data_IF_343249678936
#
_entry.id   IF_343249678936
#
_cell.length_a   1.000
_cell.length_b   1.000
_cell.length_c   1.000
_cell.angle_alpha   90.00
_cell.angle_beta   90.00
_cell.angle_gamma   90.00
#
_symmetry.space_group_name_H-M   'P 1'
#
loop_
_entity.id
_entity.type
_entity.pdbx_description
1 polymer ?
#
# COMPACT_ATOMS: atom_id res chain seq x y z
N UNK A 1 13.04 -0.26 -4.40
CA UNK A 1 13.00 -1.35 -3.76
C UNK A 1 14.27 -1.89 -2.74
N UNK A 2 15.70 -2.08 -3.35
CA UNK A 2 16.69 -2.00 -2.30
C UNK A 2 16.54 -0.95 -1.16
N UNK A 3 16.58 0.28 -1.13
CA UNK A 3 16.74 0.66 -0.15
C UNK A 3 15.48 0.81 0.89
N UNK A 4 13.56 0.50 0.35
CA UNK A 4 12.57 -0.02 0.85
C UNK A 4 12.70 -1.21 1.64
N UNK A 5 13.44 -2.03 1.03
CA UNK A 5 13.57 -3.10 1.58
C UNK A 5 14.90 -2.89 2.66
N UNK A 6 15.95 -1.79 2.60
CA UNK A 6 16.79 -2.51 3.58
C UNK A 6 16.41 -1.01 4.71
N UNK A 7 15.91 -0.18 4.28
CA UNK A 7 14.13 0.48 5.48
C UNK A 7 13.73 -0.35 6.14
N UNK A 8 13.14 -1.44 5.72
CA UNK A 8 12.42 -2.36 6.03
C UNK A 8 13.57 -3.60 6.84
N UNK A 9 14.51 -4.03 5.93
CA UNK A 9 15.42 -4.73 6.55
C UNK A 9 16.10 -3.57 7.83
N UNK A 10 16.33 -2.69 8.21
CA UNK A 10 17.24 -2.22 9.42
C UNK A 10 15.38 -2.12 10.22
N UNK A 11 14.69 -1.36 10.05
CA UNK A 11 13.57 -1.72 10.86
C UNK A 11 13.05 -3.41 11.70
N UNK A 12 13.23 -4.55 10.83
CA UNK A 12 12.82 -6.06 10.41
C UNK A 12 13.98 -6.53 11.75
N UNK A 13 15.30 -5.93 11.80
CA UNK A 13 15.53 -6.15 12.63
C UNK A 13 15.83 -5.94 13.90
N UNK A 14 14.95 -5.17 14.16
CA UNK A 14 14.99 -5.19 15.47
C UNK A 14 13.78 -6.33 15.78
N UNK A 15 13.24 -6.50 15.36
CA UNK A 15 12.95 -8.37 15.79
C UNK A 15 12.31 -9.54 14.58
N UNK A 16 13.11 -10.73 14.64
CA UNK A 16 12.89 -11.60 13.81
C UNK A 16 11.18 -11.82 13.77
N UNK A 17 10.41 -11.90 14.45
CA UNK A 17 8.70 -11.73 14.90
C UNK A 17 7.96 -10.86 13.59
N UNK A 18 8.43 -10.01 13.48
CA UNK A 18 7.96 -8.52 12.45
C UNK A 18 7.75 -9.43 11.18
N UNK A 19 9.08 -10.17 10.38
CA UNK A 19 9.26 -10.90 9.10
C UNK A 19 8.30 -11.99 8.76
N UNK A 20 8.12 -12.80 10.12
CA UNK A 20 7.45 -14.28 9.84
C UNK A 20 5.64 -13.44 9.68
N UNK A 21 5.57 -12.24 10.30
CA UNK A 21 4.15 -11.77 10.20
C UNK A 21 3.44 -10.83 9.23
N UNK A 22 4.49 -10.06 8.48
CA UNK A 22 4.44 -9.85 7.01
C UNK A 22 4.24 -10.45 5.86
N UNK A 23 5.16 -11.62 5.77
CA UNK A 23 5.04 -12.58 5.19
C UNK A 23 3.73 -13.57 5.03
N UNK A 24 3.03 -13.57 6.11
CA UNK A 24 1.75 -14.11 6.42
C UNK A 24 0.81 -13.03 6.29
N UNK A 25 1.09 -11.89 6.38
CA UNK A 25 0.03 -10.88 5.46
C UNK A 25 -0.10 -10.77 4.16
N UNK A 26 1.25 -10.43 3.31
CA UNK A 26 1.22 -10.85 1.95
C UNK A 26 0.56 -12.28 1.34
N UNK A 27 1.04 -13.32 2.07
CA UNK A 27 0.41 -14.13 1.68
C UNK A 27 -0.92 -14.92 1.79
N UNK A 28 -1.64 -14.03 3.07
CA UNK A 28 -2.89 -13.67 3.24
C UNK A 28 -3.47 -12.70 2.37
N UNK A 29 -3.03 -11.86 1.98
CA UNK A 29 -3.95 -10.77 0.89
C UNK A 29 -3.76 -11.46 -0.89
N UNK A 30 -2.38 -12.58 -1.12
CA UNK A 30 -2.28 -13.04 -2.21
C UNK A 30 -3.60 -14.11 -2.49
N UNK A 31 -3.11 -15.21 -1.11
CA UNK A 31 -3.96 -16.15 -1.26
C UNK A 31 -5.67 -15.70 -0.65
N UNK A 32 -6.32 -14.25 -0.34
CA UNK A 32 -7.33 -13.98 -0.37
C UNK A 32 -7.95 -13.73 -2.19
N UNK A 33 -7.02 -13.12 -2.58
CA UNK A 33 -7.24 -12.63 -4.21
C UNK A 33 -6.99 -14.17 -5.13
N UNK A 34 -6.47 -15.17 -4.84
CA UNK A 34 -5.96 -16.07 -5.58
C UNK A 34 -7.18 -17.26 -5.22
N UNK A 35 -7.48 -17.17 -4.09
CA UNK A 35 -8.70 -18.78 -3.99
C UNK A 35 -9.88 -18.51 -4.28
N UNK A 36 -10.64 -17.54 -4.62
CA UNK A 36 -11.81 -17.32 -5.13
C UNK A 36 -12.22 -17.28 -6.63
N UNK A 37 -11.07 -17.22 -7.03
CA UNK A 37 -10.94 -17.32 -8.46
C UNK A 37 -11.23 -18.73 -9.09
N UNK A 38 -10.90 -19.72 -8.06
CA UNK A 38 -11.37 -21.08 -8.30
C UNK A 38 -13.05 -21.34 -8.02
N UNK A 39 -13.38 -20.58 -7.34
CA UNK A 39 -14.82 -20.68 -6.93
C UNK A 39 -15.54 -20.21 -8.15
N UNK A 40 -14.87 -19.33 -9.23
CA UNK A 40 -15.78 -18.64 -10.04
C UNK A 40 -15.45 -19.64 -11.17
N UNK A 41 -13.95 -20.15 -11.91
CA UNK A 41 -13.84 -21.11 -12.78
C UNK A 41 -15.12 -22.12 -12.98
N UNK A 42 -15.38 -22.96 -11.63
CA UNK A 42 -16.29 -23.72 -11.33
C UNK A 42 -17.85 -23.55 -12.20
N UNK A 43 -18.29 -22.23 -12.17
CA UNK A 43 -19.19 -21.99 -12.80
C UNK A 43 -19.15 -21.14 -14.36
N UNK A 44 -17.85 -20.79 -14.24
CA UNK A 44 -17.34 -19.92 -15.70
C UNK A 44 -17.42 -21.02 -16.92
N UNK A 45 -16.31 -22.09 -16.30
CA UNK A 45 -15.91 -23.22 -17.40
C UNK A 45 -17.06 -24.11 -18.31
N UNK A 46 -18.33 -24.36 -17.73
CA UNK A 46 -18.95 -25.43 -18.15
C UNK A 46 -19.39 -24.45 -19.47
N UNK A 47 -19.97 -23.15 -18.76
CA UNK A 47 -20.23 -22.71 -20.57
C UNK A 47 -19.56 -21.52 -21.41
N UNK A 48 -18.17 -21.62 -20.75
CA UNK A 48 -16.51 -21.48 -21.72
C UNK A 48 -16.41 -19.62 -21.00
N UNK A 49 -17.05 -19.31 -20.15
CA UNK A 49 -16.79 -17.84 -19.57
C UNK A 49 -15.67 -18.14 -18.63
N UNK A 50 -14.91 -17.24 -19.03
CA UNK A 50 -13.43 -17.35 -17.99
C UNK A 50 -13.28 -15.83 -17.16
N UNK A 51 -13.74 -15.64 -16.20
CA UNK A 51 -13.11 -14.26 -15.32
C UNK A 51 -11.60 -14.43 -15.23
N UNK A 52 -11.09 -13.18 -16.00
CA UNK A 52 -9.39 -12.77 -15.74
C UNK A 52 -9.68 -11.37 -16.07
N UNK A 53 -9.13 -10.97 -14.94
CA UNK A 53 -8.86 -9.86 -14.45
C UNK A 53 -8.89 -9.24 -12.96
N UNK A 54 -8.89 -7.65 -12.35
CA UNK A 54 -9.52 -7.69 -11.57
C UNK A 54 -10.99 -7.50 -10.92
N UNK A 55 -11.04 -7.10 -9.75
CA UNK A 55 -12.37 -6.31 -9.04
C UNK A 55 -12.67 -5.65 -9.45
N UNK A 56 -12.82 -5.19 -11.00
CA UNK A 56 -13.92 -4.27 -11.51
C UNK A 56 -14.92 -4.01 -12.30
N UNK A 57 -15.96 -3.27 -12.08
CA UNK A 57 -17.52 -3.24 -12.34
C UNK A 57 -17.26 -3.89 -14.05
N UNK A 58 -16.48 -3.67 -14.73
CA UNK A 58 -16.46 -3.92 -16.08
C UNK A 58 -16.32 -5.35 -16.28
N UNK A 59 -15.17 -5.78 -15.30
CA UNK A 59 -14.86 -7.41 -15.76
C UNK A 59 -15.50 -8.03 -15.22
N UNK A 60 -16.68 -7.69 -14.22
CA UNK A 60 -17.36 -8.14 -13.66
C UNK A 60 -18.78 -8.39 -14.04
N UNK A 61 -19.30 -7.50 -15.09
CA UNK A 61 -20.17 -7.40 -15.69
C UNK A 61 -19.92 -8.14 -17.37
N UNK A 62 -18.85 -8.37 -17.59
CA UNK A 62 -18.13 -8.59 -19.13
C UNK A 62 -18.44 -10.40 -18.59
N UNK A 63 -17.51 -11.04 -17.68
CA UNK A 63 -18.01 -12.00 -17.02
C UNK A 63 -19.58 -12.71 -17.01
N UNK A 64 -20.18 -11.60 -16.10
CA UNK A 64 -21.71 -11.98 -16.14
C UNK A 64 -22.79 -12.16 -17.02
N UNK A 65 -22.28 -11.58 -18.17
CA UNK A 65 -22.87 -10.96 -19.54
C UNK A 65 -22.58 -11.85 -20.34
N UNK A 66 -21.30 -12.62 -20.48
CA UNK A 66 -20.73 -14.05 -21.31
C UNK A 66 -21.93 -15.03 -20.66
N UNK A 67 -22.03 -15.12 -19.12
CA UNK A 67 -23.12 -16.28 -18.88
C UNK A 67 -24.18 -16.30 -18.87
N UNK A 68 -24.78 -15.37 -19.21
CA UNK A 68 -26.07 -14.89 -18.87
C UNK A 68 -26.44 -14.98 -20.90
N UNK A 69 -25.41 -15.14 -21.89
CA UNK A 69 -25.49 -15.24 -23.44
C UNK A 69 -25.29 -16.46 -23.63
N UNK A 70 -24.53 -17.49 -22.47
CA UNK A 70 -24.17 -18.86 -23.21
C UNK A 70 -25.37 -19.62 -22.91
N UNK A 71 -26.25 -18.97 -21.50
CA UNK A 71 -27.71 -19.81 -20.90
C UNK A 71 -28.68 -19.49 -21.84
N UNK A 72 -28.61 -18.26 -22.63
CA UNK A 72 -29.75 -17.94 -23.76
C UNK A 72 -29.54 -18.51 -25.00
N UNK A 73 -28.52 -19.16 -25.13
CA UNK A 73 -28.07 -19.55 -26.72
C UNK A 73 -27.78 -20.61 -26.69
N UNK A 74 -28.17 -21.81 -25.19
CA UNK A 74 -28.26 -23.59 -24.72
C UNK A 74 -27.04 -23.94 -24.89
N UNK A 75 -25.84 -22.84 -24.95
CA UNK A 75 -24.48 -23.43 -24.91
C UNK A 75 -24.08 -24.05 -23.40
N UNK A 76 -24.77 -24.01 -22.67
CA UNK A 76 -24.66 -23.90 -20.93
C UNK A 76 -26.26 -24.83 -20.62
N UNK A 77 -26.22 -25.35 -19.97
CA UNK A 77 -27.31 -26.04 -18.98
C UNK A 77 -27.39 -25.17 -17.70
N UNK A 78 -28.17 -24.00 -17.78
CA UNK A 78 -28.70 -23.41 -16.72
C UNK A 78 -29.80 -23.44 -16.32
N UNK A 79 -29.61 -24.32 -15.85
CA UNK A 79 -31.25 -24.81 -14.86
C UNK A 79 -32.03 -23.85 -14.53
N UNK A 80 -33.00 -23.45 -14.98
CA UNK A 80 -34.21 -22.76 -14.61
C UNK A 80 -33.94 -21.35 -14.07
N UNK A 81 -33.01 -20.12 -14.58
CA UNK A 81 -32.21 -19.22 -14.31
C UNK A 81 -31.12 -19.46 -13.04
N UNK A 82 -31.45 -20.68 -12.18
CA UNK A 82 -30.30 -20.79 -10.41
C UNK A 82 -29.11 -20.83 -11.00
N UNK A 83 -27.80 -21.35 -12.38
CA UNK A 83 -27.45 -20.60 -12.26
C UNK A 83 -26.97 -19.73 -12.51
N UNK A 84 -27.13 -18.72 -12.59
CA UNK A 84 -26.98 -17.24 -13.06
C UNK A 84 -26.73 -16.53 -11.66
N UNK A 85 -27.54 -16.49 -11.25
CA UNK A 85 -28.04 -15.74 -9.84
C UNK A 85 -27.40 -16.39 -8.43
N UNK A 86 -26.69 -17.89 -8.73
CA UNK A 86 -25.54 -18.56 -7.89
C UNK A 86 -24.34 -18.09 -8.51
N UNK A 87 -24.26 -18.19 -9.56
CA UNK A 87 -22.77 -17.15 -10.58
C UNK A 87 -22.53 -15.68 -10.45
N UNK A 88 -23.69 -15.16 -9.80
CA UNK A 88 -23.76 -13.64 -9.55
C UNK A 88 -23.40 -13.37 -8.39
N UNK A 89 -24.05 -14.10 -7.45
CA UNK A 89 -23.59 -14.46 -5.76
C UNK A 89 -22.30 -14.50 -5.28
N UNK A 90 -21.71 -15.26 -5.93
CA UNK A 90 -20.44 -15.82 -5.94
C UNK A 90 -19.73 -14.76 -6.48
N UNK A 91 -19.63 -14.02 -7.56
CA UNK A 91 -18.93 -13.10 -8.05
C UNK A 91 -19.16 -11.46 -7.34
N UNK A 92 -20.34 -11.49 -6.66
CA UNK A 92 -20.36 -10.44 -5.69
C UNK A 92 -19.87 -10.70 -3.94
N UNK A 93 -19.78 -11.77 -3.88
CA UNK A 93 -18.98 -12.33 -2.44
C UNK A 93 -17.41 -11.99 -3.10
N UNK A 94 -16.73 -12.61 -4.36
CA UNK A 94 -15.50 -12.46 -4.68
C UNK A 94 -14.92 -10.88 -4.35
N UNK A 95 -15.99 -9.99 -5.11
CA UNK A 95 -15.59 -8.87 -5.36
C UNK A 95 -16.47 -7.58 -4.65
N UNK A 96 -16.59 -7.94 -3.48
CA UNK A 96 -17.32 -7.04 -2.23
C UNK A 96 -17.51 -5.40 -2.81
N UNK A 97 -16.56 -5.20 -3.38
CA UNK A 97 -16.06 -3.21 -3.70
C UNK A 97 -16.69 -3.29 -4.83
N UNK A 98 -16.98 -4.15 -5.92
CA UNK A 98 -17.88 -4.05 -7.14
C UNK A 98 -19.40 -3.24 -6.69
N UNK A 99 -20.16 -3.95 -5.41
CA UNK A 99 -21.46 -3.36 -5.11
C UNK A 99 -22.25 -4.39 -6.55
N UNK A 100 -22.20 -5.72 -6.79
CA UNK A 100 -22.91 -6.42 -7.72
C UNK A 100 -24.32 -6.58 -6.82
N UNK A 101 -25.12 -6.55 -7.78
CA UNK A 101 -26.64 -6.59 -7.59
C UNK A 101 -27.00 -7.36 -8.61
N UNK A 102 -28.02 -8.75 -8.40
CA UNK A 102 -27.93 -9.66 -8.97
C UNK A 102 -29.79 -9.67 -9.00
N UNK A 103 -30.11 -10.06 -10.32
CA UNK A 103 -31.68 -9.99 -10.78
C UNK A 103 -31.52 -11.55 -11.63
N UNK A 104 -32.85 -12.04 -11.86
CA UNK A 104 -32.95 -13.72 -12.56
C UNK A 104 -31.58 -13.68 -13.60
N UNK A 105 -31.87 -12.37 -14.64
CA UNK A 105 -31.48 -12.30 -15.82
C UNK A 105 -30.45 -10.87 -16.27
N UNK A 106 -30.27 -10.18 -15.39
CA UNK A 106 -29.29 -9.32 -15.38
C UNK A 106 -28.25 -9.22 -14.06
N UNK A 107 -27.28 -8.59 -13.96
CA UNK A 107 -26.27 -8.07 -13.08
C UNK A 107 -25.77 -6.24 -13.78
N UNK A 108 -26.36 -5.46 -12.33
CA UNK A 108 -25.93 -4.33 -12.38
C UNK A 108 -24.90 -3.95 -11.23
N UNK A 109 -24.01 -2.73 -11.69
CA UNK A 109 -23.14 -2.75 -10.57
C UNK A 109 -23.52 -1.64 -9.96
N UNK A 110 -24.36 -1.50 -8.69
CA UNK A 110 -24.57 0.19 -7.91
C UNK A 110 -23.15 0.93 -8.35
N UNK A 111 -23.14 1.63 -8.97
CA UNK A 111 -22.37 2.82 -9.09
C UNK A 111 -21.50 3.05 -7.92
N UNK A 112 -20.38 3.12 -7.92
CA UNK A 112 -19.80 3.44 -6.00
C UNK A 112 -20.71 4.84 -5.56
N UNK A 113 -21.36 4.82 -4.40
CA UNK A 113 -22.16 5.14 -4.02
C UNK A 113 -20.94 6.53 -3.86
N UNK A 114 -20.14 7.88 -4.49
CA UNK A 114 -19.73 8.51 -3.79
C UNK A 114 -20.43 8.26 -2.50
N UNK A 115 -19.60 8.44 -1.01
CA UNK A 115 -19.83 8.85 -0.03
C UNK A 115 -20.11 10.11 -0.01
N UNK A 116 -21.19 10.66 -0.36
CA UNK A 116 -21.73 12.18 -0.17
C UNK A 116 -22.08 11.82 1.24
N UNK A 117 -20.92 12.55 2.02
CA UNK A 117 -21.22 12.81 3.58
C UNK A 117 -22.14 14.19 2.54
N UNK A 118 -23.36 14.00 2.82
CA UNK A 118 -24.44 15.26 3.24
C UNK A 118 -24.50 15.47 4.57
N UNK A 119 -22.74 16.30 4.74
CA UNK A 119 -22.82 17.56 6.30
C UNK A 119 -24.24 18.39 4.95
N UNK A 120 -25.27 18.13 5.45
CA UNK A 120 -26.40 19.11 5.75
C UNK A 120 -26.04 20.23 6.73
N UNK A 121 -25.47 21.49 5.80
CA UNK A 121 -25.28 22.88 6.94
C UNK A 121 -26.88 22.98 7.18
N UNK A 122 -27.35 22.42 8.46
CA UNK A 122 -28.83 22.50 8.94
C UNK A 122 -28.31 23.68 9.40
N UNK A 123 -28.78 24.74 8.76
CA UNK A 123 -29.71 26.35 8.99
C UNK A 123 -30.65 26.27 9.70
N UNK A 124 -31.13 26.71 11.02
CA UNK A 124 -32.69 26.34 11.46
C UNK A 124 -32.78 24.86 12.37
N UNK A 125 -32.79 25.06 13.48
CA UNK A 125 -33.73 25.19 14.15
C UNK A 125 -34.24 23.53 14.48
N UNK A 126 -34.38 22.57 15.42
CA UNK A 126 -34.65 21.77 15.76
C UNK A 126 -35.69 20.57 15.43
N UNK A 127 -34.31 19.61 15.57
CA UNK A 127 -35.31 18.19 15.32
C UNK A 127 -35.42 17.71 16.21
N UNK A 128 -36.66 17.22 15.60
CA UNK A 128 -37.75 16.25 16.81
C UNK A 128 -36.65 14.34 15.95
N UNK A 129 -35.71 13.47 17.49
CA UNK A 129 -35.42 12.01 16.65
C UNK A 129 -36.45 11.38 17.21
N UNK A 130 -37.03 11.07 15.92
CA UNK A 130 -38.32 10.15 15.95
C UNK A 130 -37.10 8.41 15.89
N UNK A 131 -36.59 7.46 16.71
CA UNK A 131 -36.00 6.76 17.01
C UNK A 131 -36.48 5.14 16.59
N UNK A 132 -36.58 4.93 14.88
CA UNK A 132 -37.44 3.90 14.46
C UNK A 132 -36.56 2.94 15.15
N UNK A 133 -36.70 1.76 16.24
CA UNK A 133 -35.95 0.50 16.19
C UNK A 133 -37.01 -0.13 15.41
N UNK A 134 -36.14 -1.00 14.65
CA UNK A 134 -35.60 -2.24 14.25
C UNK A 134 -35.73 -3.33 15.11
N UNK A 135 -36.70 -4.73 14.63
CA UNK A 135 -36.06 -5.54 15.84
C UNK A 135 -34.67 -6.33 15.80
N UNK A 136 -34.47 -6.27 17.12
CA UNK A 136 -32.86 -6.89 16.99
C UNK A 136 -32.71 -7.90 17.00
N UNK A 137 -32.15 -9.30 16.10
CA UNK A 137 -32.33 -10.63 15.78
C UNK A 137 -31.30 -10.98 17.05
N UNK A 138 -31.61 -12.18 17.94
CA UNK A 138 -30.69 -12.68 18.93
C UNK A 138 -29.54 -12.78 18.82
N UNK A 139 -28.50 -12.78 19.14
CA UNK A 139 -27.22 -13.30 18.98
C UNK A 139 -26.88 -14.53 19.49
N UNK A 140 -25.98 -15.50 18.07
CA UNK A 140 -25.92 -16.64 18.66
C UNK A 140 -25.23 -16.97 19.76
N UNK A 141 -25.97 -17.82 20.73
CA UNK A 141 -25.61 -18.22 21.49
C UNK A 141 -24.51 -19.44 21.41
N UNK A 142 -22.73 -19.01 22.24
CA UNK A 142 -22.06 -19.41 22.10
C UNK A 142 -21.99 -20.39 22.73
N UNK A 143 -21.45 -22.03 22.36
CA UNK A 143 -21.64 -22.70 23.32
C UNK A 143 -20.48 -22.86 24.42
N UNK A 144 -20.51 -23.14 25.88
CA UNK A 144 -19.21 -22.94 26.74
C UNK A 144 -17.97 -24.14 25.78
N UNK A 145 -16.84 -23.72 26.18
CA UNK A 145 -15.60 -24.13 25.62
C UNK A 145 -15.59 -25.29 26.51
N UNK A 146 -15.19 -26.32 26.15
CA UNK A 146 -14.97 -27.74 27.59
C UNK A 146 -13.93 -27.87 27.48
N UNK A 147 -13.55 -27.71 28.40
CA UNK A 147 -11.97 -28.15 28.96
C UNK A 147 -11.33 -29.16 28.63
N UNK A 148 -10.63 -29.46 27.46
CA UNK A 148 -9.72 -30.75 27.88
C UNK A 148 -9.04 -31.38 28.51
N UNK A 149 -9.05 -32.20 29.10
CA UNK A 149 -8.40 -32.41 30.63
C UNK A 149 -6.85 -32.63 30.07
N UNK A 150 -5.68 -32.57 31.02
CA UNK A 150 -4.22 -32.74 30.54
C UNK A 150 -4.22 -34.41 29.83
N UNK A 151 -3.85 -34.28 29.07
CA UNK A 151 -3.21 -35.53 28.37
C UNK A 151 -2.37 -35.81 29.53
N UNK A 152 -2.11 -37.22 30.35
CA UNK A 152 -1.34 -37.54 31.06
C UNK A 152 0.08 -38.04 29.98
N UNK A 153 1.05 -37.24 30.94
CA UNK A 153 2.89 -37.61 30.26
C UNK A 153 2.79 -39.32 30.01
N UNK A 154 3.32 -39.43 29.00
CA UNK A 154 3.66 -41.10 28.89
C UNK A 154 5.00 -41.25 29.45
N UNK A 155 4.59 -42.23 29.85
CA UNK A 155 5.46 -43.38 31.47
C UNK A 155 7.39 -43.67 30.50
N UNK A 156 7.52 -43.34 29.51
CA UNK A 156 8.62 -43.42 29.09
C UNK A 156 10.10 -43.16 29.31
N UNK A 157 10.07 -42.41 30.12
CA UNK A 157 11.56 -41.58 30.43
C UNK A 157 13.04 -42.83 31.66
N UNK A 158 12.66 -43.59 31.40
CA UNK A 158 13.13 -44.36 32.11
C UNK A 158 14.63 -45.36 31.78
N UNK A 159 14.66 -45.03 30.57
CA UNK A 159 15.59 -45.99 29.50
C UNK A 159 16.50 -45.19 29.05
N UNK A 160 16.76 -43.94 29.20
CA UNK A 160 18.00 -42.67 28.80
C UNK A 160 19.30 -42.86 29.45
N UNK A 161 20.63 -43.85 29.27
CA UNK A 161 21.76 -43.54 29.95
C UNK A 161 22.27 -42.35 29.92
N UNK A 162 22.84 -42.19 31.12
CA UNK A 162 23.07 -40.82 31.61
C UNK A 162 24.61 -40.54 30.61
N UNK A 163 24.45 -40.37 29.42
CA UNK A 163 25.28 -39.93 28.98
C UNK A 163 26.13 -38.56 29.32
N UNK A 164 26.65 -38.66 30.24
CA UNK A 164 27.54 -37.04 30.35
C UNK A 164 28.67 -36.95 29.49
N UNK A 165 28.66 -36.12 28.82
CA UNK A 165 28.94 -35.65 27.36
C UNK A 165 30.35 -34.97 28.00
N UNK A 166 31.66 -35.32 27.83
CA UNK A 166 32.30 -34.72 28.20
C UNK A 166 32.43 -33.07 27.99
N UNK A 167 33.29 -32.59 28.98
CA UNK A 167 33.35 -31.00 29.05
C UNK A 167 34.11 -30.65 28.37
N UNK A 168 33.78 -30.26 26.97
CA UNK A 168 34.84 -29.46 25.79
C UNK A 168 35.01 -28.37 26.21
N UNK A 169 36.52 -28.05 26.64
CA UNK A 169 37.12 -26.77 26.64
C UNK A 169 36.53 -25.97 26.42
N UNK A 170 36.07 -24.64 27.12
CA UNK A 170 35.54 -23.66 26.52
C UNK A 170 36.20 -22.79 26.00
N UNK A 171 36.88 -23.29 24.58
CA UNK A 171 37.39 -21.93 23.49
C UNK A 171 36.20 -20.79 23.71
N UNK A 172 36.76 -19.69 24.66
CA UNK A 172 36.29 -18.81 24.25
C UNK A 172 36.84 -17.71 23.06
N UNK A 173 35.77 -18.50 21.90
CA UNK A 173 35.79 -17.53 20.68
C UNK A 173 35.33 -16.01 20.83
N UNK A 174 36.21 -14.82 20.98
CA UNK A 174 35.88 -13.92 21.05
C UNK A 174 35.72 -13.27 19.78
N UNK A 175 33.86 -14.03 19.54
CA UNK A 175 32.92 -13.82 18.27
C UNK A 175 33.03 -12.26 18.20
N UNK A 176 32.40 -11.29 19.20
CA UNK A 176 32.45 -9.79 19.20
C UNK A 176 33.09 -9.42 18.41
N UNK A 177 34.48 -9.52 18.95
CA UNK A 177 35.26 -8.91 17.83
C UNK A 177 35.55 -8.64 16.26
N UNK A 178 35.46 -10.32 16.11
CA UNK A 178 35.46 -10.26 14.52
C UNK A 178 34.27 -10.14 13.64
N UNK A 179 32.97 -10.24 14.50
CA UNK A 179 31.75 -10.11 13.90
C UNK A 179 31.43 -8.28 13.35
N UNK A 180 32.07 -7.23 14.32
CA UNK A 180 32.13 -5.88 14.49
C UNK A 180 32.53 -5.14 13.15
N UNK A 181 34.29 -5.87 13.05
CA UNK A 181 34.30 -5.37 12.10
C UNK A 181 34.79 -6.00 10.56
N UNK A 182 34.69 -7.05 10.06
CA UNK A 182 33.53 -7.80 8.77
C UNK A 182 32.32 -6.94 8.66
N UNK A 183 31.58 -6.72 9.98
CA UNK A 183 30.34 -6.09 9.08
C UNK A 183 30.54 -4.85 8.35
N UNK A 184 30.80 -3.90 9.25
CA UNK A 184 30.87 -2.55 9.15
C UNK A 184 31.50 -2.23 7.33
N UNK A 185 32.38 -3.21 6.70
CA UNK A 185 33.21 -2.96 5.47
C UNK A 185 31.98 -3.14 4.62
N UNK A 186 31.36 -4.51 5.05
CA UNK A 186 30.05 -4.38 3.95
C UNK A 186 29.10 -3.82 4.15
N UNK A 187 28.42 -3.30 5.18
CA UNK A 187 27.49 -2.08 5.06
C UNK A 187 27.83 -0.79 4.53
N UNK A 188 29.25 -0.30 4.60
CA UNK A 188 29.67 1.14 4.00
C UNK A 188 30.15 0.32 2.33
N UNK A 189 30.24 -0.54 2.41
CA UNK A 189 30.63 -0.83 0.86
C UNK A 189 29.29 -0.89 -0.05
N UNK A 190 28.39 -1.86 0.48
CA UNK A 190 27.18 -1.78 -0.23
C UNK A 190 26.54 -0.74 -0.09
N UNK A 191 26.67 0.38 0.89
CA UNK A 191 26.23 1.88 0.68
C UNK A 191 27.00 2.60 -0.31
N UNK A 192 28.38 2.56 -0.52
CA UNK A 192 28.84 3.33 -2.00
C UNK A 192 28.19 2.74 -3.09
N UNK A 193 28.14 2.10 -3.46
CA UNK A 193 27.03 0.97 -4.58
C UNK A 193 25.94 1.77 -4.41
N UNK A 194 24.80 1.52 -3.78
CA UNK A 194 23.54 2.73 -4.06
C UNK A 194 23.91 3.72 -3.82
N UNK A 195 24.85 4.53 -3.27
CA UNK A 195 24.93 5.87 -3.79
C UNK A 195 25.60 6.45 -5.23
N UNK A 196 26.52 5.67 -5.32
CA UNK A 196 27.09 5.80 -7.12
C UNK A 196 25.72 5.58 -7.99
N UNK A 197 24.76 3.87 -7.46
CA UNK A 197 24.05 3.93 -8.86
C UNK A 197 22.86 5.31 -8.88
N UNK A 198 22.68 5.58 -7.40
CA UNK A 198 21.84 6.91 -7.45
C UNK A 198 22.28 8.14 -7.85
N UNK A 199 23.84 8.44 -7.69
CA UNK A 199 24.05 9.94 -8.76
C UNK A 199 24.49 9.04 -10.20
N UNK A 200 24.45 8.02 -10.64
CA UNK A 200 24.26 8.00 -12.25
C UNK A 200 22.55 7.79 -12.30
N UNK A 201 22.33 7.66 -12.27
CA UNK A 201 20.60 7.83 -12.29
C UNK A 201 20.24 8.72 -11.87
N UNK A 202 20.58 9.93 -10.99
CA UNK A 202 20.73 11.13 -10.76
C UNK A 202 21.12 12.06 -12.37
N UNK A 203 22.15 11.47 -12.38
CA UNK A 203 22.82 12.69 -13.66
C UNK A 203 22.38 12.47 -14.86
N UNK A 204 21.68 11.30 -14.90
CA UNK A 204 21.07 10.88 -16.59
C UNK A 204 19.76 10.99 -16.34
N UNK A 205 18.95 11.16 -15.78
CA UNK A 205 18.09 11.81 -15.42
C UNK A 205 17.21 13.34 -15.36
N UNK A 206 18.39 13.66 -15.28
CA UNK A 206 18.71 15.48 -14.70
C UNK A 206 19.21 15.98 -16.43
N UNK A 207 19.89 15.09 -17.28
CA UNK A 207 19.96 15.13 -18.69
C UNK A 207 18.90 15.15 -19.36
N UNK A 208 17.73 14.24 -18.89
CA UNK A 208 16.40 13.71 -20.04
C UNK A 208 15.23 14.79 -18.96
N UNK A 209 15.20 15.03 -17.79
CA UNK A 209 14.29 16.06 -17.48
C UNK A 209 14.68 17.69 -17.94
N UNK A 210 15.27 18.07 -18.05
CA UNK A 210 15.78 19.65 -18.80
C UNK A 210 15.32 20.05 -20.38
N UNK A 211 14.99 18.36 -20.42
CA UNK A 211 14.59 18.48 -21.91
C UNK A 211 13.83 18.42 -22.22
N UNK A 212 12.56 17.22 -21.78
CA UNK A 212 11.68 17.10 -21.49
C UNK A 212 11.14 16.18 -19.76
N UNK A 213 10.33 16.41 -19.90
CA UNK A 213 9.74 16.56 -18.43
C UNK A 213 8.72 14.82 -18.75
N UNK A 214 9.51 13.55 -18.37
CA UNK A 214 8.73 12.75 -18.46
C UNK A 214 6.93 12.13 -17.96
N UNK A 215 7.22 12.67 -17.08
CA UNK A 215 5.81 12.65 -15.99
C UNK A 215 5.04 13.83 -16.30
N UNK A 216 4.99 14.67 -17.25
CA UNK A 216 4.03 15.97 -16.97
C UNK A 216 2.57 15.12 -17.64
N UNK A 217 1.85 15.50 -16.46
CA UNK A 217 0.05 14.72 -16.87
C UNK A 217 0.05 15.18 -18.20
N UNK A 218 -0.99 14.92 -18.85
CA UNK A 218 -1.64 15.16 -19.82
C UNK A 218 -2.89 15.33 -19.80
N UNK A 219 -3.13 16.76 -19.46
CA UNK A 219 -4.05 17.39 -19.13
C UNK A 219 -5.79 17.25 -18.58
N UNK A 220 -5.96 17.30 -17.38
CA UNK A 220 -7.29 17.20 -16.87
C UNK A 220 -7.00 18.56 -15.58
N UNK A 221 -7.92 19.15 -16.04
CA UNK A 221 -7.77 20.55 -15.14
C UNK A 221 -8.86 19.77 -14.00
N UNK A 222 -7.99 20.26 -12.87
CA UNK A 222 -8.49 19.75 -11.46
C UNK A 222 -9.52 20.07 -11.08
N UNK A 223 -10.99 19.00 -11.32
CA UNK A 223 -12.13 18.55 -10.71
C UNK A 223 -12.59 19.29 -9.34
N UNK A 224 -12.77 20.20 -9.03
CA UNK A 224 -13.44 21.22 -7.95
C UNK A 224 -12.15 21.22 -7.36
N UNK A 225 -12.05 22.51 -6.12
CA UNK A 225 -11.17 22.75 -5.21
C UNK A 225 -11.72 21.84 -4.21
N UNK A 226 -11.13 20.64 -3.75
CA UNK A 226 -11.44 19.75 -2.88
C UNK A 226 -9.91 20.56 -1.12
N UNK A 227 -10.53 20.82 -0.32
CA UNK A 227 -9.80 20.91 0.85
C UNK A 227 -8.82 20.08 1.38
N UNK A 228 -7.64 19.88 0.19
CA UNK A 228 -6.61 19.03 0.49
C UNK A 228 -6.09 18.85 -0.66
N UNK A 229 -5.14 17.79 -0.75
CA UNK A 229 -4.51 17.06 -1.62
C UNK A 229 -5.59 16.84 -2.41
N UNK A 230 -5.37 17.09 -3.62
CA UNK A 230 -6.72 16.64 -4.92
C UNK A 230 -6.66 15.34 -5.46
N UNK A 231 -5.16 14.78 -4.90
CA UNK A 231 -5.06 12.78 -5.08
C UNK A 231 -5.04 12.44 -3.97
N UNK A 232 -5.80 10.94 -3.34
CA UNK A 232 -6.01 10.63 -2.50
C UNK A 232 -4.33 9.82 -2.50
N UNK A 233 -4.28 9.42 -1.16
CA UNK A 233 -2.82 9.08 -0.70
C UNK A 233 -2.30 7.82 -1.15
N UNK A 234 -3.36 6.70 -1.14
CA UNK A 234 -3.52 5.67 -1.91
C UNK A 234 -3.52 4.99 -3.16
N UNK A 235 -3.73 6.81 -4.03
CA UNK A 235 -4.10 6.20 -5.39
C UNK A 235 -2.90 6.20 -6.65
N UNK A 236 -1.68 6.16 -5.91
CA UNK A 236 -0.61 5.76 -6.75
C UNK A 236 -0.82 4.99 -7.96
N UNK A 237 -1.62 3.88 -7.84
CA UNK A 237 -1.83 2.78 -8.91
C UNK A 237 -2.42 3.62 -10.37
N UNK A 238 -2.60 5.09 -10.25
CA UNK A 238 -3.67 5.70 -11.18
C UNK A 238 -2.55 5.82 -12.24
N UNK A 239 -1.10 6.36 -11.91
CA UNK A 239 -0.24 6.54 -12.79
C UNK A 239 1.41 5.26 -12.98
N UNK A 240 0.83 4.21 -12.66
CA UNK A 240 2.03 2.96 -12.42
C UNK A 240 3.27 3.51 -13.09
N UNK A 241 3.54 4.39 -14.01
CA UNK A 241 4.86 4.60 -14.61
C UNK A 241 5.34 5.76 -13.39
N UNK A 242 5.05 6.35 -13.33
CA UNK A 242 5.10 7.47 -11.75
C UNK A 242 5.61 6.60 -10.51
N UNK A 243 4.57 5.78 -10.12
CA UNK A 243 4.48 4.76 -8.82
C UNK A 243 5.22 4.39 -8.98
N UNK A 244 5.88 3.01 -10.05
CA UNK A 244 7.44 2.30 -10.14
C UNK A 244 8.17 3.33 -10.33
N UNK A 245 8.68 4.34 -10.94
CA UNK A 245 9.64 5.52 -10.88
C UNK A 245 9.95 6.01 -9.62
N UNK A 246 8.42 6.57 -8.20
CA UNK A 246 9.26 6.66 -7.30
C UNK A 246 9.17 5.42 -6.63
N UNK A 247 8.48 4.04 -6.49
CA UNK A 247 8.89 2.76 -5.67
C UNK A 247 10.55 2.69 -5.49
N UNK A 248 11.18 3.08 -6.75
CA UNK A 248 12.53 2.72 -7.28
C UNK A 248 13.49 3.46 -7.17
N UNK A 249 13.25 5.31 -7.44
CA UNK A 249 13.74 6.26 -7.47
C UNK A 249 12.93 6.94 -6.55
N UNK A 250 12.62 6.87 -5.54
CA UNK A 250 11.71 7.74 -4.62
C UNK A 250 12.84 9.43 -4.25
N UNK A 251 13.94 9.18 -4.33
CA UNK A 251 14.88 10.07 -3.82
C UNK A 251 14.82 11.30 -5.02
N UNK A 252 15.26 10.60 -6.15
CA UNK A 252 15.37 11.36 -7.42
C UNK A 252 13.88 11.73 -7.72
N UNK A 253 12.59 11.44 -7.85
CA UNK A 253 11.51 12.07 -7.76
C UNK A 253 11.01 13.07 -6.76
N UNK A 254 11.34 12.94 -5.70
CA UNK A 254 11.30 14.10 -4.66
C UNK A 254 12.43 14.75 -4.58
N UNK A 255 13.25 15.14 -5.26
CA UNK A 255 14.22 16.00 -5.00
C UNK A 255 13.55 16.62 -6.51
N UNK A 256 13.06 16.02 -7.81
CA UNK A 256 12.48 16.80 -8.49
C UNK A 256 11.36 17.37 -8.64
N UNK A 257 10.31 17.18 -7.23
CA UNK A 257 9.35 17.57 -6.65
C UNK A 257 9.13 18.84 -6.08
N UNK A 258 10.69 19.22 -5.62
CA UNK A 258 10.79 20.10 -4.59
C UNK A 258 11.60 21.05 -5.98
N UNK A 259 12.77 20.53 -6.79
CA UNK A 259 13.27 21.85 -7.64
C UNK A 259 12.35 22.82 -8.37
N UNK A 260 10.65 22.09 -8.40
CA UNK A 260 9.73 22.58 -9.98
C UNK A 260 8.92 22.93 -8.97
N UNK A 261 8.37 22.97 -7.61
CA UNK A 261 7.77 23.53 -6.56
C UNK A 261 8.51 25.12 -5.99
N UNK A 262 9.70 25.05 -6.44
CA UNK A 262 10.60 25.97 -5.93
C UNK A 262 9.87 27.23 -6.50
N UNK A 263 9.63 28.07 -6.07
CA UNK A 263 9.07 29.95 -6.52
C UNK A 263 10.47 30.65 -6.59
N UNK A 264 10.96 31.39 -7.39
CA UNK A 264 11.98 32.13 -7.70
C UNK A 264 12.33 33.22 -6.42
N UNK A 265 10.76 33.64 -4.96
CA UNK A 265 11.28 34.13 -3.92
C UNK A 265 11.42 33.38 -2.98
N UNK A 266 11.07 31.74 -3.00
CA UNK A 266 11.33 31.27 -1.44
C UNK A 266 12.66 30.83 -1.63
N UNK A 267 13.28 31.21 -0.22
CA UNK A 267 14.52 30.75 -0.22
C UNK A 267 14.52 29.51 0.71
N UNK A 268 13.42 28.76 0.98
CA UNK A 268 13.25 27.41 1.72
C UNK A 268 12.95 25.94 1.15
N UNK A 269 12.82 26.27 -0.16
CA UNK A 269 13.22 24.31 -1.42
C UNK A 269 14.44 24.37 -1.70
N UNK A 270 14.53 23.29 -1.55
CA UNK A 270 15.79 22.78 -2.42
C UNK A 270 16.24 22.40 -3.68
N UNK A 271 17.27 22.88 -4.84
CA UNK A 271 17.59 22.15 -5.70
C UNK A 271 17.88 21.27 -5.80
N UNK A 272 17.43 20.63 -7.17
CA UNK A 272 17.65 19.34 -7.57
C UNK A 272 18.58 18.93 -7.11
N UNK A 273 19.74 19.58 -7.31
CA UNK A 273 21.52 18.51 -6.55
C UNK A 273 21.35 18.37 -5.28
N UNK A 274 20.97 20.16 -4.67
CA UNK A 274 21.24 19.53 -3.23
C UNK A 274 20.18 18.72 -2.45
N UNK A 275 18.99 18.59 -3.47
CA UNK A 275 18.34 17.31 -2.22
C UNK A 275 18.83 16.28 -2.91
N UNK A 276 18.85 15.53 -4.29
CA UNK A 276 20.12 14.88 -4.05
C UNK A 276 21.69 14.40 -3.36
N UNK A 277 21.73 15.48 -3.29
CA UNK A 277 23.62 15.46 -2.45
C UNK A 277 22.79 15.06 -0.92
N UNK A 278 21.53 15.48 -0.34
CA UNK A 278 20.85 15.68 0.78
C UNK A 278 20.25 14.49 1.16
N UNK A 279 20.02 13.45 0.06
CA UNK A 279 19.57 12.28 0.01
C UNK A 279 20.76 11.09 0.05
N UNK A 280 21.63 11.52 -0.59
CA UNK A 280 22.71 10.32 -0.66
C UNK A 280 23.73 10.45 0.95
N UNK A 281 24.19 11.99 1.46
CA UNK A 281 24.49 11.83 2.76
C UNK A 281 23.21 11.19 4.12
N UNK A 282 22.11 11.68 4.12
CA UNK A 282 21.14 10.52 4.99
C UNK A 282 20.97 9.06 4.58
N UNK A 283 21.33 8.88 3.34
CA UNK A 283 21.52 7.54 2.97
C UNK A 283 22.83 6.75 3.63
N UNK A 284 23.60 7.40 3.19
CA UNK A 284 25.01 7.43 4.22
C UNK A 284 24.83 7.04 5.46
N UNK A 285 24.51 8.32 6.44
CA UNK A 285 24.59 8.32 7.85
C UNK A 285 23.39 7.44 8.43
N UNK A 286 22.07 6.66 7.81
CA UNK A 286 21.66 5.99 8.07
C UNK A 286 21.80 4.39 8.42
N UNK A 287 22.97 4.07 7.56
CA UNK A 287 23.79 2.92 7.36
C UNK A 287 24.77 2.64 8.82
N UNK A 288 24.85 4.25 9.44
CA UNK A 288 25.54 4.35 10.62
C UNK A 288 24.79 4.45 12.10
N UNK A 289 23.50 5.11 11.61
CA UNK A 289 23.09 6.01 12.58
C UNK A 289 21.38 5.86 11.92
N UNK A 290 20.98 4.95 12.35
CA UNK A 290 19.18 4.92 12.16
C UNK A 290 18.58 6.03 12.27
N UNK A 291 18.70 6.78 13.72
CA UNK A 291 18.08 7.50 14.03
C UNK A 291 18.02 8.51 13.05
N UNK A 292 19.06 9.05 12.12
CA UNK A 292 19.33 9.93 11.03
C UNK A 292 17.63 9.81 10.58
N UNK A 293 17.42 8.24 10.24
CA UNK A 293 16.30 8.75 8.94
C UNK A 293 15.12 9.42 9.59
N UNK A 294 14.81 9.35 10.99
CA UNK A 294 14.28 10.44 12.30
C UNK A 294 14.21 12.21 11.53
N UNK A 295 15.36 12.30 11.13
CA UNK A 295 16.01 13.55 10.61
C UNK A 295 15.39 13.88 9.19
N UNK A 296 15.45 12.87 8.03
CA UNK A 296 15.07 12.65 7.30
C UNK A 296 13.12 12.87 7.20
N UNK A 297 13.17 12.03 7.70
CA UNK A 297 11.16 12.37 7.77
C UNK A 297 10.63 13.44 8.36
N UNK A 298 11.34 14.30 8.94
CA UNK A 298 11.51 15.35 10.07
C UNK A 298 11.13 16.59 8.79
N UNK A 299 12.48 16.60 8.20
CA UNK A 299 13.15 17.41 6.56
C UNK A 299 11.64 16.83 5.27
N UNK A 300 11.40 15.88 5.56
CA UNK A 300 10.35 15.78 4.33
C UNK A 300 9.05 16.16 4.57
N UNK A 301 8.23 16.09 6.11
CA UNK A 301 7.15 16.33 5.98
C UNK A 301 7.23 18.11 6.14
N UNK A 302 8.01 18.37 6.78
CA UNK A 302 8.71 20.49 6.56
C UNK A 302 8.36 20.67 5.36
N UNK A 303 9.34 20.36 4.19
CA UNK A 303 8.61 20.17 2.96
C UNK A 303 7.57 20.08 2.27
N UNK A 304 7.02 19.00 3.02
CA UNK A 304 5.19 18.66 2.15
C UNK A 304 4.18 19.78 3.15
N UNK A 305 4.80 20.71 4.28
CA UNK A 305 4.08 21.17 4.75
C UNK A 305 4.17 22.45 4.23
N UNK A 306 5.27 22.99 4.02
CA UNK A 306 5.58 24.08 2.87
C UNK A 306 4.83 23.72 1.61
N UNK A 307 4.28 22.48 0.73
CA UNK A 307 3.87 22.67 0.12
C UNK A 307 2.27 22.77 0.07
N UNK A 308 1.96 22.50 1.63
CA UNK A 308 0.11 23.09 1.81
C UNK A 308 -0.05 24.25 2.07
N UNK A 309 0.98 25.38 2.33
CA UNK A 309 1.09 26.36 2.54
C UNK A 309 1.07 27.10 1.38
N UNK A 310 1.81 26.55 0.14
CA UNK A 310 1.79 27.68 -1.20
C UNK A 310 0.30 27.02 -2.26
N UNK A 311 0.01 25.72 -1.73
CA UNK A 311 -1.67 25.55 -2.38
C UNK A 311 -2.30 25.90 -1.44
N UNK A 312 -2.72 26.74 -0.52
CA UNK A 312 -3.11 27.84 0.71
C UNK A 312 -4.70 26.79 0.78
N UNK A 313 -3.97 25.03 1.15
CA UNK A 313 -5.05 24.59 2.01
C UNK A 313 -5.00 24.57 3.60
N UNK A 314 -6.08 24.38 3.97
CA UNK A 314 -6.63 24.34 5.22
C UNK A 314 -5.79 24.10 5.88
N UNK A 315 -5.38 24.83 7.58
CA UNK A 315 -4.45 24.43 8.15
C UNK A 315 -5.24 23.67 9.20
N UNK A 316 -5.05 22.20 9.47
CA UNK A 316 -5.67 21.10 10.40
C UNK A 316 -4.52 20.89 11.22
N UNK A 317 -4.72 20.89 12.87
CA UNK A 317 -3.49 20.38 13.49
C UNK A 317 -3.06 19.37 13.44
N UNK A 318 -3.91 18.08 13.11
CA UNK A 318 -3.82 17.09 13.15
C UNK A 318 -2.61 16.81 11.30
N UNK A 319 -2.58 17.45 10.73
CA UNK A 319 -1.40 17.53 9.49
C UNK A 319 -0.23 17.29 9.53
N UNK A 320 0.30 17.62 10.27
CA UNK A 320 1.41 17.41 10.90
C UNK A 320 1.79 15.73 10.96
N UNK A 321 1.15 14.93 12.00
CA UNK A 321 0.89 14.04 12.24
C UNK A 321 0.45 12.62 11.67
N UNK A 322 -0.53 13.17 10.51
CA UNK A 322 -0.81 12.64 9.31
C UNK A 322 0.47 12.47 8.50
N UNK A 323 1.02 13.28 8.49
CA UNK A 323 2.55 13.58 7.01
C UNK A 323 3.63 12.57 8.12
N UNK A 324 3.96 12.84 9.10
CA UNK A 324 4.87 11.93 9.75
C UNK A 324 4.73 10.56 9.46
N UNK A 325 3.10 9.80 9.77
CA UNK A 325 2.79 8.83 9.32
C UNK A 325 2.80 8.06 7.88
N UNK A 326 2.07 9.29 7.23
CA UNK A 326 2.39 8.92 5.60
C UNK A 326 3.77 8.52 5.12
N UNK A 327 5.00 9.31 5.44
CA UNK A 327 6.14 9.21 5.78
C UNK A 327 7.02 7.94 6.16
N UNK A 328 6.33 8.00 7.46
CA UNK A 328 7.12 6.85 7.67
C UNK A 328 6.13 5.20 7.29
N UNK A 329 4.95 5.19 6.66
CA UNK A 329 4.59 4.29 6.27
C UNK A 329 4.82 3.70 5.19
N UNK A 330 4.47 4.70 4.12
CA UNK A 330 4.06 4.75 2.53
C UNK A 330 4.93 6.08 1.93
N UNK A 331 6.69 6.15 2.21
CA UNK A 331 7.37 7.23 1.33
C UNK A 331 7.09 7.55 -0.04
N UNK A 332 6.83 6.21 -0.74
CA UNK A 332 6.56 6.24 -1.86
C UNK A 332 5.56 7.08 -2.46
N UNK A 333 4.16 6.72 -1.87
CA UNK A 333 2.60 7.15 -1.89
C UNK A 333 2.99 8.88 -1.40
N UNK A 334 3.47 9.21 -0.83
CA UNK A 334 3.95 10.52 -0.11
C UNK A 334 4.35 11.16 -1.65
N UNK A 335 5.41 10.72 -2.16
CA UNK A 335 6.24 11.25 -3.03
C UNK A 335 5.33 11.25 -4.23
N UNK A 336 4.58 10.25 -4.94
CA UNK A 336 3.71 10.27 -6.40
C UNK A 336 2.43 11.51 -5.55
N UNK A 337 2.02 11.70 -4.58
CA UNK A 337 0.50 12.21 -4.38
C UNK A 337 1.08 14.12 -4.35
N UNK A 338 2.71 14.08 -3.75
CA UNK A 338 3.22 15.48 -3.96
C UNK A 338 3.63 15.67 -5.96
N UNK A 339 4.09 14.88 -6.06
CA UNK A 339 4.92 14.63 -7.39
C UNK A 339 3.40 15.36 -8.51
N UNK A 340 2.45 14.34 -8.37
CA UNK A 340 1.15 14.85 -9.02
C UNK A 340 0.96 16.27 -8.73
N UNK A 341 0.44 16.51 -7.57
CA UNK A 341 0.15 17.85 -7.03
C UNK A 341 0.69 18.93 -7.52
N UNK A 342 2.09 18.60 -7.58
CA UNK A 342 3.11 19.80 -8.05
C UNK A 342 3.00 19.94 -9.44
N UNK A 343 3.22 18.64 -10.17
CA UNK A 343 2.99 18.79 -11.54
C UNK A 343 1.61 19.64 -12.57
N UNK A 344 0.47 19.56 -11.41
CA UNK A 344 -1.06 19.81 -12.16
C UNK A 344 -0.98 21.89 -11.91
N UNK A 345 0.44 22.35 -11.16
CA UNK A 345 0.65 23.15 -11.02
C UNK A 345 1.12 24.03 -12.42
N UNK A 346 2.24 23.22 -13.01
CA UNK A 346 3.08 23.22 -14.06
C UNK A 346 2.33 23.55 -15.29
N UNK A 347 1.37 22.44 -15.37
CA UNK A 347 0.12 22.85 -16.73
C UNK A 347 -0.62 24.27 -16.42
N UNK A 348 -1.02 24.56 -15.69
CA UNK A 348 -1.80 25.33 -15.32
C UNK A 348 -0.95 27.13 -15.29
N UNK A 349 0.80 27.40 -15.66
CA UNK A 349 1.24 28.23 -16.16
C UNK A 349 2.18 28.15 -16.94
#
# INVERSE_FOLDING_TARGET
LSMFLAVLSALLFVTPQAAQLHAQVLRNASAQFSADTSALAEFGDPCGCHFAGWCTCESALEFMTCISAACRSQACDCQDRYHFMTACGKMAAACPAVGLRCSEDESKCLAPRRHRETYALDDDGVMETETVHGPREPAPRIQPETRVAPLAAPEEAKWMPTWRMPRTPRVEIDLDQYSFRSGWGTIIGASMVDIIVLLVAAFLYDRVRVKRDPFRAVGGAPSDPSPGFSHGLCQCYQEPKLSLFACCCWSLRWAHTLDVARNKHDVGTFRYWFAVAFTCVMMFLYAALPLCGLVFVAVAVYNRQLLRKRFQFPKHPCSMVEDCFVWLCCPCCAVVQEARQVDTLVVSR
#
